data_IF_401038717650
#
_entry.id   IF_401038717650
#
_cell.length_a   1.000
_cell.length_b   1.000
_cell.length_c   1.000
_cell.angle_alpha   90.00
_cell.angle_beta   90.00
_cell.angle_gamma   90.00
#
_symmetry.space_group_name_H-M   'P 1'
#
loop_
_entity.id
_entity.type
_entity.pdbx_description
1 polymer ?
#
# COMPACT_ATOMS: atom_id res chain seq x y z
N UNK A 1 -18.05 -12.03 3.58
CA UNK A 1 -18.92 -12.01 4.07
C UNK A 1 -19.17 -11.10 5.43
N UNK A 2 -19.75 -10.26 5.41
CA UNK A 2 -19.82 -9.43 6.65
C UNK A 2 -21.38 -10.09 7.30
N UNK A 3 -20.97 -9.89 8.47
CA UNK A 3 -22.69 -10.38 9.46
C UNK A 3 -22.01 -9.28 10.69
N UNK A 4 -23.38 -9.03 11.15
CA UNK A 4 -23.83 -8.14 12.17
C UNK A 4 -24.10 -8.69 13.03
N UNK A 5 -23.72 -8.49 14.64
CA UNK A 5 -24.68 -9.35 16.06
C UNK A 5 -24.50 -8.23 16.64
N UNK A 6 -25.65 -8.01 17.50
CA UNK A 6 -26.12 -7.62 18.66
C UNK A 6 -25.36 -7.69 19.74
N UNK A 7 -24.97 -7.07 21.04
CA UNK A 7 -24.55 -7.38 22.13
C UNK A 7 -25.31 -8.41 22.95
N UNK A 8 -26.63 -8.66 22.81
CA UNK A 8 -27.39 -9.64 23.47
C UNK A 8 -27.34 -11.21 22.08
N UNK A 9 -27.04 -11.30 21.12
CA UNK A 9 -27.15 -12.14 20.47
C UNK A 9 -25.82 -13.21 20.56
N UNK A 10 -26.01 -13.99 20.61
CA UNK A 10 -24.43 -15.04 20.66
C UNK A 10 -24.18 -15.70 19.27
N UNK A 11 -22.35 -14.98 19.52
CA UNK A 11 -21.63 -15.59 18.53
C UNK A 11 -22.14 -16.72 17.49
N UNK A 12 -22.75 -16.87 16.52
CA UNK A 12 -23.00 -18.23 16.16
C UNK A 12 -21.99 -19.00 15.03
N UNK A 13 -21.87 -20.10 14.93
CA UNK A 13 -21.04 -20.99 13.83
C UNK A 13 -21.30 -20.51 12.59
N UNK A 14 -20.80 -18.92 12.26
CA UNK A 14 -20.73 -18.22 10.97
C UNK A 14 -19.28 -18.24 10.45
N UNK A 15 -19.14 -18.40 9.26
CA UNK A 15 -17.65 -18.71 8.89
C UNK A 15 -16.48 -18.06 9.52
N UNK A 16 -15.44 -18.63 9.70
CA UNK A 16 -14.38 -18.13 10.35
C UNK A 16 -13.67 -16.78 10.35
N UNK A 17 -14.33 -15.63 10.84
CA UNK A 17 -14.09 -14.55 10.32
C UNK A 17 -12.31 -14.37 10.74
N UNK A 18 -11.99 -13.11 9.70
CA UNK A 18 -10.79 -12.67 9.35
C UNK A 18 -10.64 -11.61 10.45
N UNK A 19 -11.27 -10.97 10.59
CA UNK A 19 -11.34 -9.83 11.84
C UNK A 19 -12.72 -9.45 12.54
N UNK A 20 -12.58 -9.24 13.48
CA UNK A 20 -14.11 -9.12 14.25
C UNK A 20 -13.63 -7.31 15.04
N UNK A 21 -14.88 -6.69 14.58
CA UNK A 21 -15.07 -5.58 14.96
C UNK A 21 -16.24 -5.22 15.94
N UNK A 22 -15.72 -4.25 17.13
CA UNK A 22 -16.74 -4.30 18.26
C UNK A 22 -16.49 -2.76 18.25
N UNK A 23 -18.15 -2.14 18.19
CA UNK A 23 -18.44 -1.01 18.56
C UNK A 23 -19.29 -0.73 19.73
N UNK A 24 -18.76 -0.19 20.98
CA UNK A 24 -18.78 0.24 22.40
C UNK A 24 -19.63 1.37 22.14
N UNK A 25 -19.77 2.53 21.32
CA UNK A 25 -20.27 3.51 21.68
C UNK A 25 -21.63 3.23 22.16
N UNK A 26 -21.92 4.19 23.20
CA UNK A 26 -23.43 3.87 24.09
C UNK A 26 -24.04 2.95 24.65
N UNK A 27 -22.75 2.04 25.02
CA UNK A 27 -23.15 0.52 25.34
C UNK A 27 -22.27 0.64 27.02
N UNK A 28 -23.77 0.06 27.85
CA UNK A 28 -23.14 0.52 29.37
C UNK A 28 -21.89 -0.48 29.67
N UNK A 29 -21.13 -0.13 30.22
CA UNK A 29 -19.91 -0.38 31.10
C UNK A 29 -20.00 -1.82 31.81
N UNK A 30 -21.18 -2.19 32.15
CA UNK A 30 -21.70 -3.31 33.25
C UNK A 30 -21.37 -4.67 32.14
N UNK A 31 -22.23 -4.24 30.89
CA UNK A 31 -22.72 -5.07 29.74
C UNK A 31 -21.30 -5.06 29.14
N UNK A 32 -20.15 -4.54 28.67
CA UNK A 32 -19.01 -4.66 28.26
C UNK A 32 -17.86 -5.07 29.02
N UNK A 33 -18.39 -5.48 30.32
CA UNK A 33 -17.15 -6.00 31.19
C UNK A 33 -17.62 -7.04 31.24
N UNK A 34 -18.69 -7.53 31.13
CA UNK A 34 -19.69 -9.04 30.55
C UNK A 34 -19.10 -9.86 29.69
N UNK A 35 -19.20 -8.95 28.30
CA UNK A 35 -19.05 -9.82 27.19
C UNK A 35 -18.06 -9.46 26.18
N UNK A 36 -17.17 -8.45 26.74
CA UNK A 36 -15.80 -8.07 26.00
C UNK A 36 -14.64 -8.95 25.93
N UNK A 37 -14.92 -9.67 27.47
CA UNK A 37 -13.94 -10.63 27.67
C UNK A 37 -13.95 -12.27 27.06
N UNK A 38 -15.08 -12.25 26.71
CA UNK A 38 -15.95 -13.33 25.92
C UNK A 38 -15.38 -13.18 24.74
N UNK A 39 -15.74 -11.96 23.88
CA UNK A 39 -15.20 -11.91 22.48
C UNK A 39 -14.07 -11.92 22.01
N UNK A 40 -13.25 -11.31 23.25
CA UNK A 40 -11.36 -11.01 23.00
C UNK A 40 -11.19 -13.01 23.11
N UNK A 41 -11.44 -13.91 24.03
CA UNK A 41 -11.06 -14.66 23.81
C UNK A 41 -12.00 -15.60 22.57
N UNK A 42 -12.66 -15.23 22.04
CA UNK A 42 -13.45 -16.04 20.50
C UNK A 42 -12.74 -15.63 19.73
N UNK A 43 -12.02 -14.41 19.61
CA UNK A 43 -11.34 -13.88 18.28
C UNK A 43 -9.52 -14.77 18.71
N UNK A 44 -9.10 -14.80 19.77
CA UNK A 44 -8.08 -15.54 19.62
C UNK A 44 -8.06 -16.71 19.40
N UNK A 45 -9.17 -17.46 19.87
CA UNK A 45 -9.24 -19.03 19.08
C UNK A 45 -9.89 -19.19 17.94
N UNK A 46 -9.95 -17.65 16.95
CA UNK A 46 -10.53 -17.92 15.67
C UNK A 46 -9.17 -17.42 14.50
N UNK A 47 -8.38 -16.83 15.63
CA UNK A 47 -7.17 -16.37 15.28
C UNK A 47 -7.20 -14.91 13.86
N UNK A 48 -8.27 -14.35 14.81
CA UNK A 48 -8.95 -13.10 13.94
C UNK A 48 -8.42 -11.76 14.71
N UNK A 49 -8.09 -10.85 13.42
CA UNK A 49 -7.76 -9.29 14.13
C UNK A 49 -9.21 -8.90 14.92
N UNK A 50 -9.10 -8.30 15.85
CA UNK A 50 -9.51 -7.25 16.75
C UNK A 50 -9.47 -5.60 16.87
N UNK A 51 -10.61 -5.43 16.16
CA UNK A 51 -10.84 -4.00 16.74
C UNK A 51 -12.02 -3.80 17.66
N UNK A 52 -11.71 -2.49 18.21
CA UNK A 52 -12.57 -1.96 19.54
C UNK A 52 -12.10 -0.54 18.87
N UNK A 53 -13.70 -0.07 18.55
CA UNK A 53 -13.96 1.02 18.63
C UNK A 53 -15.06 1.72 20.05
N UNK A 54 -14.48 2.77 20.94
CA UNK A 54 -15.47 3.04 22.27
C UNK A 54 -15.15 4.65 22.02
N UNK A 55 -15.87 4.85 23.29
CA UNK A 55 -15.84 6.21 23.79
C UNK A 55 -14.63 6.66 24.61
N UNK A 56 -13.97 7.83 24.41
CA UNK A 56 -13.12 8.28 25.69
C UNK A 56 -13.36 7.81 27.73
N UNK A 57 -15.22 7.54 27.61
CA UNK A 57 -15.46 7.39 28.87
C UNK A 57 -15.25 6.14 29.06
N UNK A 58 -14.71 4.86 28.00
CA UNK A 58 -15.30 3.67 28.14
C UNK A 58 -13.48 2.51 28.11
N UNK A 59 -12.37 3.62 28.01
CA UNK A 59 -10.67 3.61 28.18
C UNK A 59 -10.67 2.31 29.00
N UNK A 60 -11.30 2.64 30.23
CA UNK A 60 -10.26 1.69 31.11
C UNK A 60 -11.14 0.39 30.97
N UNK A 61 -12.31 0.18 31.27
CA UNK A 61 -13.59 -0.94 30.98
C UNK A 61 -12.68 -1.67 29.36
N UNK A 62 -12.45 -1.12 28.55
CA UNK A 62 -12.03 -1.77 27.37
C UNK A 62 -10.68 -2.63 27.84
N UNK A 63 -9.51 -1.52 28.29
CA UNK A 63 -8.35 -1.55 28.02
C UNK A 63 -8.32 -2.90 28.71
N UNK A 64 -9.02 -2.78 30.47
CA UNK A 64 -9.12 -4.30 31.05
C UNK A 64 -9.45 -5.69 30.57
N UNK A 65 -10.38 -5.23 29.73
CA UNK A 65 -10.90 -6.48 29.17
C UNK A 65 -10.15 -7.32 28.16
N UNK A 66 -9.32 -6.17 27.25
CA UNK A 66 -8.28 -6.25 25.79
C UNK A 66 -6.86 -6.68 26.36
N UNK A 67 -6.33 -6.98 27.87
CA UNK A 67 -5.19 -6.92 27.93
C UNK A 67 -4.44 -8.16 27.51
N UNK A 68 -3.68 -8.10 26.29
CA UNK A 68 -3.69 -9.24 25.53
C UNK A 68 -3.19 -8.40 24.14
N UNK A 69 -1.91 -9.21 23.42
CA UNK A 69 -1.45 -8.07 22.04
C UNK A 69 -2.14 -9.06 21.01
N UNK A 70 -2.86 -8.05 20.25
CA UNK A 70 -3.26 -8.13 18.73
C UNK A 70 -4.70 -7.44 18.52
N UNK A 71 -5.00 -6.81 19.83
CA UNK A 71 -5.84 -6.25 19.33
C UNK A 71 -5.87 -4.41 18.80
N UNK A 72 -6.61 -3.63 18.32
CA UNK A 72 -6.35 -2.44 18.24
C UNK A 72 -7.45 -1.86 18.73
N UNK A 73 -7.37 -0.67 19.15
CA UNK A 73 -8.15 0.43 20.17
C UNK A 73 -8.22 1.42 19.48
N UNK A 74 -9.65 2.03 19.40
CA UNK A 74 -9.80 3.21 18.57
C UNK A 74 -10.70 3.90 19.61
N UNK A 75 -10.38 5.18 19.89
CA UNK A 75 -11.00 6.07 20.81
C UNK A 75 -11.73 7.46 19.85
N UNK A 76 -13.00 7.60 20.09
CA UNK A 76 -14.26 8.30 19.22
C UNK A 76 -13.67 8.40 17.71
N UNK A 77 -13.16 7.44 17.20
CA UNK A 77 -13.14 7.26 15.61
C UNK A 77 -14.04 7.74 14.98
N UNK A 78 -13.05 8.31 13.65
CA UNK A 78 -14.21 8.71 12.41
C UNK A 78 -13.84 7.42 11.58
N UNK A 79 -14.89 6.99 10.43
CA UNK A 79 -15.23 5.87 9.67
C UNK A 79 -13.79 6.04 9.32
N UNK A 80 -12.97 6.67 8.56
CA UNK A 80 -11.67 6.40 8.06
C UNK A 80 -10.74 5.41 8.80
N UNK A 81 -10.58 6.31 10.55
CA UNK A 81 -9.95 5.22 11.11
C UNK A 81 -10.30 4.01 11.75
N UNK A 82 -11.35 3.19 11.58
CA UNK A 82 -12.54 2.53 11.84
C UNK A 82 -11.80 1.36 10.16
N UNK A 83 -12.04 1.58 9.18
CA UNK A 83 -11.34 1.38 7.84
C UNK A 83 -10.32 0.83 8.07
N UNK A 84 -9.38 2.17 8.37
CA UNK A 84 -7.66 1.91 8.18
C UNK A 84 -7.67 0.41 9.42
N UNK A 85 -8.08 0.33 10.74
CA UNK A 85 -7.88 -0.42 11.55
C UNK A 85 -8.29 -1.83 11.08
N UNK A 86 -9.31 -2.23 10.73
CA UNK A 86 -9.98 -3.29 9.71
C UNK A 86 -9.13 -3.47 8.94
N UNK A 87 -8.17 -2.77 7.97
CA UNK A 87 -7.38 -3.55 7.18
C UNK A 87 -6.24 -3.86 7.64
N UNK A 88 -5.81 -3.09 8.63
CA UNK A 88 -4.07 -3.66 9.27
C UNK A 88 -4.68 -4.71 10.05
N UNK A 89 -5.71 -5.01 10.86
CA UNK A 89 -5.73 -6.21 11.89
C UNK A 89 -6.53 -7.44 10.55
N UNK A 90 -6.80 -7.02 9.60
CA UNK A 90 -7.11 -8.07 8.38
C UNK A 90 -5.06 -8.42 7.91
N UNK A 91 -4.42 -7.68 7.26
CA UNK A 91 -2.91 -7.79 7.30
C UNK A 91 -2.49 -8.80 8.26
N UNK A 92 -1.99 -8.49 9.42
CA UNK A 92 -1.76 -9.18 10.41
C UNK A 92 -2.17 -10.56 10.34
N UNK A 93 -3.65 -10.61 10.63
CA UNK A 93 -3.92 -12.44 10.42
C UNK A 93 -3.50 -13.25 8.76
N UNK A 94 -3.20 -12.21 7.88
CA UNK A 94 -2.45 -12.89 6.55
C UNK A 94 -1.30 -13.31 6.31
N UNK A 95 -0.55 -12.20 7.80
CA UNK A 95 1.23 -12.74 7.55
C UNK A 95 1.42 -12.60 9.55
N UNK A 96 1.19 -13.81 9.84
CA UNK A 96 1.43 -13.47 11.37
C UNK A 96 3.28 -13.16 11.82
N UNK A 97 3.99 -13.45 10.51
CA UNK A 97 5.30 -13.74 10.46
C UNK A 97 5.53 -12.18 10.30
N UNK A 98 6.04 -11.14 11.38
CA UNK A 98 6.38 -9.53 10.42
C UNK A 98 5.54 -8.23 10.53
N UNK A 99 6.57 -7.86 11.72
CA UNK A 99 5.88 -6.35 11.44
C UNK A 99 4.57 -5.90 12.48
N UNK A 100 5.12 -5.43 13.99
CA UNK A 100 4.95 -4.49 14.51
C UNK A 100 5.64 -4.74 15.97
N UNK A 101 6.82 -4.42 16.27
CA UNK A 101 7.46 -3.90 17.56
C UNK A 101 8.37 -3.22 17.24
N UNK A 102 7.73 -1.68 17.60
CA UNK A 102 9.41 -0.57 17.07
C UNK A 102 10.20 -0.86 18.12
N UNK A 103 10.50 -1.40 19.00
CA UNK A 103 11.21 -1.39 20.53
C UNK A 103 12.02 -2.42 21.05
N UNK A 104 13.16 -3.07 19.80
CA UNK A 104 14.26 -3.51 20.01
C UNK A 104 15.40 -3.61 18.94
N UNK A 105 16.08 -2.75 18.64
CA UNK A 105 16.95 -3.19 17.50
C UNK A 105 18.26 -3.29 17.97
N UNK A 106 18.78 -4.45 17.94
CA UNK A 106 20.65 -5.06 18.03
C UNK A 106 20.75 -5.75 16.51
N UNK A 107 22.22 -5.28 16.52
CA UNK A 107 22.82 -4.64 14.96
C UNK A 107 23.14 -6.40 14.86
N UNK A 108 23.23 -7.88 15.19
CA UNK A 108 23.68 -8.86 14.53
C UNK A 108 22.25 -9.34 13.83
N UNK A 109 21.53 -9.30 13.61
CA UNK A 109 20.62 -10.06 12.74
C UNK A 109 20.52 -9.06 11.69
N UNK A 110 20.92 -8.27 10.97
CA UNK A 110 20.82 -6.80 10.37
C UNK A 110 22.09 -7.89 9.39
N UNK A 111 23.05 -7.88 10.02
CA UNK A 111 24.53 -7.85 9.45
C UNK A 111 24.44 -9.68 8.81
N UNK A 112 23.67 -10.76 9.28
CA UNK A 112 23.45 -12.10 8.76
C UNK A 112 21.97 -12.14 7.78
N UNK A 113 21.11 -10.88 7.53
CA UNK A 113 20.26 -11.15 6.93
C UNK A 113 20.82 -9.91 5.49
N UNK A 114 21.95 -9.70 5.77
CA UNK A 114 22.57 -8.52 4.65
C UNK A 114 23.64 -9.76 3.91
N UNK A 115 24.26 -10.56 4.88
CA UNK A 115 24.90 -12.14 4.37
C UNK A 115 24.38 -13.13 3.79
N UNK A 116 22.97 -13.15 3.55
CA UNK A 116 22.22 -14.29 3.43
C UNK A 116 21.70 -13.62 1.83
N UNK A 117 21.21 -12.51 2.29
CA UNK A 117 21.11 -11.50 0.41
C UNK A 117 22.51 -11.76 -0.37
N UNK A 118 23.16 -11.38 0.03
CA UNK A 118 24.41 -11.04 -0.33
C UNK A 118 24.54 -12.89 -1.20
N UNK A 119 25.08 -13.85 -0.22
CA UNK A 119 24.92 -15.12 -0.60
C UNK A 119 23.43 -15.49 -1.89
N UNK A 120 22.19 -15.09 -2.29
CA UNK A 120 21.19 -15.56 -2.55
C UNK A 120 22.03 -14.30 -4.24
N UNK A 121 21.93 -13.44 -3.89
CA UNK A 121 22.15 -12.71 -5.31
C UNK A 121 23.67 -13.02 -5.66
N UNK A 122 24.57 -13.90 -5.04
CA UNK A 122 25.89 -14.54 -5.79
C UNK A 122 25.19 -15.90 -6.53
N UNK A 123 24.44 -16.25 -5.91
CA UNK A 123 23.88 -17.63 -6.49
C UNK A 123 22.96 -16.94 -7.67
N UNK A 124 22.54 -16.37 -7.82
CA UNK A 124 21.27 -15.96 -8.98
C UNK A 124 21.96 -15.59 -10.10
N UNK A 125 23.42 -14.89 -9.72
CA UNK A 125 24.43 -14.27 -10.60
C UNK A 125 25.06 -15.99 -10.91
N UNK A 126 25.72 -16.25 -10.46
CA UNK A 126 26.23 -17.79 -11.15
C UNK A 126 25.12 -18.75 -11.68
N UNK A 127 24.02 -18.79 -11.57
CA UNK A 127 22.85 -19.20 -12.64
C UNK A 127 23.12 -18.78 -13.71
N UNK A 128 22.60 -17.54 -13.51
CA UNK A 128 22.34 -16.61 -15.17
C UNK A 128 24.01 -16.57 -16.10
N UNK A 129 25.25 -16.67 -15.46
CA UNK A 129 26.62 -16.96 -16.37
C UNK A 129 26.44 -18.28 -16.61
N UNK A 130 25.81 -19.38 -15.94
CA UNK A 130 25.99 -20.71 -16.48
C UNK A 130 24.80 -21.08 -18.03
N UNK A 131 23.92 -20.25 -17.50
CA UNK A 131 22.78 -20.14 -18.59
C UNK A 131 23.20 -19.48 -19.67
N UNK A 132 24.14 -18.52 -19.64
CA UNK A 132 24.75 -18.28 -21.19
C UNK A 132 25.51 -18.81 -21.85
N UNK A 133 26.48 -19.87 -21.19
CA UNK A 133 27.26 -20.62 -21.99
C UNK A 133 26.63 -21.90 -22.35
N UNK A 134 25.58 -22.29 -22.25
CA UNK A 134 25.15 -23.67 -22.92
C UNK A 134 23.68 -23.13 -23.94
N UNK A 135 24.10 -22.81 -24.98
CA UNK A 135 23.02 -22.44 -26.20
C UNK A 135 23.49 -22.92 -27.83
N UNK A 136 23.63 -23.86 -27.77
CA UNK A 136 24.06 -23.85 -29.14
C UNK A 136 22.87 -25.40 -30.11
N UNK A 137 22.02 -24.65 -30.89
CA UNK A 137 21.51 -25.50 -31.76
C UNK A 137 19.95 -26.76 -31.87
N UNK A 138 19.14 -26.24 -33.08
CA UNK A 138 17.66 -26.13 -33.00
C UNK A 138 16.90 -27.66 -33.47
N UNK A 139 15.88 -27.53 -33.18
CA UNK A 139 14.79 -27.62 -34.57
C UNK A 139 13.27 -28.15 -33.90
N UNK A 140 12.17 -27.77 -34.42
CA UNK A 140 10.85 -27.68 -34.24
C UNK A 140 10.38 -29.29 -35.06
N UNK A 141 9.02 -29.34 -35.15
CA UNK A 141 7.80 -28.96 -34.39
C UNK A 141 6.88 -30.41 -34.40
N UNK A 142 6.30 -30.61 -33.63
CA UNK A 142 5.16 -31.65 -33.71
C UNK A 142 3.51 -30.99 -32.99
N UNK A 143 2.69 -31.10 -33.70
CA UNK A 143 1.55 -30.95 -33.60
C UNK A 143 0.29 -32.07 -33.01
N UNK A 144 -0.65 -31.13 -31.85
CA UNK A 144 -0.88 -32.43 -31.11
C UNK A 144 -1.96 -31.37 -30.24
N UNK A 145 -3.36 -32.09 -30.44
CA UNK A 145 -4.43 -31.77 -29.96
C UNK A 145 -5.34 -31.22 -28.59
N UNK A 146 -5.46 -29.99 -28.42
CA UNK A 146 -6.82 -29.83 -27.25
C UNK A 146 -6.67 -30.62 -25.91
N UNK A 147 -6.01 -30.04 -25.17
CA UNK A 147 -6.82 -29.98 -23.65
C UNK A 147 -5.99 -29.24 -22.46
N UNK A 148 -7.04 -28.07 -21.61
CA UNK A 148 -6.17 -27.47 -20.74
C UNK A 148 -5.32 -26.41 -20.99
N UNK A 149 -5.72 -24.98 -21.06
CA UNK A 149 -5.04 -23.86 -20.93
C UNK A 149 -4.98 -23.99 -19.40
N UNK A 150 -3.73 -24.40 -19.04
CA UNK A 150 -2.37 -23.90 -17.90
C UNK A 150 -2.48 -21.97 -18.72
N UNK A 151 -3.03 -21.89 -17.40
CA UNK A 151 -3.21 -20.15 -17.69
C UNK A 151 -1.73 -19.67 -16.74
N UNK A 152 -0.53 -19.14 -18.13
CA UNK A 152 0.30 -18.73 -17.88
C UNK A 152 0.12 -17.84 -16.28
N UNK A 153 0.96 -17.39 -14.92
CA UNK A 153 0.66 -16.45 -14.23
C UNK A 153 -0.22 -15.05 -15.11
N UNK A 154 -0.74 -14.14 -14.66
CA UNK A 154 -0.69 -12.93 -15.52
C UNK A 154 0.75 -12.39 -15.59
N UNK A 155 1.16 -12.21 -17.05
CA UNK A 155 2.43 -11.19 -17.23
C UNK A 155 2.11 -10.19 -16.52
N UNK A 156 3.29 -10.02 -15.80
CA UNK A 156 2.77 -8.72 -14.97
C UNK A 156 2.75 -7.23 -16.46
N UNK A 157 1.27 -7.15 -16.18
CA UNK A 157 1.19 -6.27 -17.59
C UNK A 157 1.76 -4.71 -17.17
N UNK A 158 2.50 -4.21 -18.05
CA UNK A 158 3.39 -3.04 -17.58
C UNK A 158 2.30 -2.08 -17.15
N UNK A 159 2.87 -1.05 -16.54
CA UNK A 159 2.18 -0.06 -15.96
C UNK A 159 1.16 0.74 -17.30
N UNK A 160 0.00 1.06 -17.66
CA UNK A 160 -0.39 2.16 -18.62
C UNK A 160 -0.61 3.71 -17.94
N UNK A 161 -0.42 4.27 -18.97
CA UNK A 161 -0.51 5.78 -18.74
C UNK A 161 -2.02 6.26 -18.46
N UNK A 162 -3.23 5.38 -18.60
CA UNK A 162 -4.53 5.28 -18.31
C UNK A 162 -4.79 4.76 -16.83
N UNK A 163 -3.98 4.78 -16.35
CA UNK A 163 -4.35 3.68 -15.31
C UNK A 163 -3.52 4.58 -13.89
N UNK A 164 -2.48 5.28 -14.49
CA UNK A 164 -2.26 6.36 -13.66
C UNK A 164 -3.08 7.66 -13.70
N UNK A 165 -3.44 8.09 -14.86
CA UNK A 165 -4.28 9.14 -15.29
C UNK A 165 -5.62 9.20 -14.28
N UNK A 166 -6.25 8.23 -14.09
CA UNK A 166 -7.42 7.07 -13.23
C UNK A 166 -7.11 7.63 -12.21
N UNK A 167 -6.13 7.34 -11.25
CA UNK A 167 -5.30 7.55 -9.80
C UNK A 167 -5.50 9.30 -9.56
N UNK A 168 -4.62 10.08 -10.74
CA UNK A 168 -4.96 11.87 -10.36
C UNK A 168 -6.62 11.84 -10.59
N UNK A 169 -6.89 11.44 -11.35
CA UNK A 169 -8.89 11.39 -11.25
C UNK A 169 -9.30 11.34 -10.09
N UNK A 170 -8.92 10.08 -9.61
CA UNK A 170 -9.54 9.48 -8.38
C UNK A 170 -9.16 11.02 -7.14
N UNK A 171 -7.71 11.61 -7.51
CA UNK A 171 -7.57 12.08 -6.10
C UNK A 171 -8.33 13.45 -6.10
N UNK A 172 -8.19 13.75 -7.29
CA UNK A 172 -8.70 15.43 -7.63
C UNK A 172 -10.07 15.06 -7.27
N UNK A 173 -10.98 14.04 -7.35
CA UNK A 173 -12.23 14.06 -7.06
C UNK A 173 -12.88 14.48 -5.50
N UNK A 174 -11.84 13.75 -5.07
CA UNK A 174 -11.76 14.42 -3.10
C UNK A 174 -11.75 15.72 -2.91
N UNK A 175 -11.09 16.62 -4.14
CA UNK A 175 -11.68 18.18 -3.94
C UNK A 175 -13.23 18.40 -3.98
N UNK A 176 -13.69 17.62 -5.08
CA UNK A 176 -14.84 18.05 -5.31
C UNK A 176 -15.94 17.76 -4.18
N UNK A 177 -15.51 16.44 -3.22
CA UNK A 177 -16.49 16.40 -2.83
C UNK A 177 -16.34 16.63 -1.14
N UNK A 178 -15.23 17.28 -0.54
CA UNK A 178 -14.72 17.56 0.10
C UNK A 178 -14.34 19.20 0.32
N UNK A 179 -14.10 19.49 -0.52
CA UNK A 179 -13.43 20.96 -0.55
C UNK A 179 -12.06 21.20 -0.87
N UNK A 180 -11.63 22.05 -1.25
CA UNK A 180 -10.02 22.29 -1.81
C UNK A 180 -9.57 22.41 -0.83
N UNK A 181 -8.11 21.89 -0.64
CA UNK A 181 -6.92 21.93 0.02
C UNK A 181 -7.04 21.51 1.71
N UNK A 182 -7.97 20.14 1.75
CA UNK A 182 -7.88 19.03 2.41
C UNK A 182 -7.31 18.06 2.04
N UNK A 183 -6.70 17.63 1.33
CA UNK A 183 -5.67 16.33 0.98
C UNK A 183 -4.71 16.97 -0.04
N UNK A 184 -3.79 17.60 0.36
CA UNK A 184 -2.69 18.00 -0.61
C UNK A 184 -1.59 16.96 -0.20
N UNK A 185 -0.99 16.68 -1.36
CA UNK A 185 0.17 16.19 -1.13
C UNK A 185 1.11 16.07 -2.87
N UNK A 186 1.76 17.68 -2.63
CA UNK A 186 2.24 18.13 -3.92
C UNK A 186 3.35 17.06 -4.34
N UNK A 187 4.20 16.38 -3.81
CA UNK A 187 5.07 15.44 -4.20
C UNK A 187 4.59 14.21 -4.99
N UNK A 188 3.50 13.97 -4.14
CA UNK A 188 2.98 12.99 -4.77
C UNK A 188 2.50 13.06 -6.06
N UNK A 189 1.35 14.01 -6.46
CA UNK A 189 0.78 14.49 -7.59
C UNK A 189 1.99 14.84 -8.54
N UNK A 190 3.26 15.64 -8.24
CA UNK A 190 3.88 15.52 -9.03
C UNK A 190 4.57 14.60 -9.57
N UNK A 191 4.79 13.17 -8.59
CA UNK A 191 5.73 12.16 -9.16
C UNK A 191 4.52 11.57 -10.26
N UNK A 192 3.26 11.27 -10.26
CA UNK A 192 2.46 10.95 -10.91
C UNK A 192 1.96 11.21 -12.10
N UNK A 193 2.26 12.99 -12.45
CA UNK A 193 1.94 13.53 -13.32
C UNK A 193 3.21 13.03 -14.51
N UNK A 194 3.94 13.57 -13.94
CA UNK A 194 5.52 13.26 -14.59
C UNK A 194 5.76 11.60 -14.76
N UNK A 195 5.09 10.73 -14.21
CA UNK A 195 5.45 9.82 -14.46
C UNK A 195 4.01 9.06 -15.45
N UNK A 196 2.78 9.39 -15.57
CA UNK A 196 2.07 9.48 -16.54
C UNK A 196 2.68 10.36 -17.78
N UNK A 197 2.91 11.45 -17.75
CA UNK A 197 3.66 12.41 -18.94
C UNK A 197 5.03 10.83 -19.60
N UNK A 198 5.78 10.64 -18.81
CA UNK A 198 6.42 9.61 -19.30
C UNK A 198 6.51 8.20 -19.82
N UNK A 199 5.05 7.57 -19.29
CA UNK A 199 4.42 6.85 -19.93
C UNK A 199 3.79 6.72 -21.53
N UNK A 200 3.28 8.51 -21.70
CA UNK A 200 2.15 8.96 -22.60
C UNK A 200 4.05 9.25 -23.73
N UNK A 201 5.06 9.29 -23.53
CA UNK A 201 6.45 9.86 -24.40
C UNK A 201 6.38 11.86 -23.95
N UNK A 202 5.25 12.32 -23.23
CA UNK A 202 5.64 13.47 -22.96
C UNK A 202 6.21 14.44 -22.26
N UNK A 203 6.00 15.60 -22.25
CA UNK A 203 7.63 16.38 -21.77
C UNK A 203 6.77 17.36 -20.90
N UNK A 204 6.84 17.43 -19.70
CA UNK A 204 5.99 18.28 -18.39
C UNK A 204 7.21 19.52 -18.62
N UNK A 205 6.40 20.73 -18.16
CA UNK A 205 7.31 21.87 -18.10
C UNK A 205 6.88 22.37 -16.82
N UNK A 206 7.77 23.17 -15.68
CA UNK A 206 8.22 23.69 -14.43
C UNK A 206 6.33 24.19 -14.55
N UNK A 207 5.69 25.18 -15.08
CA UNK A 207 4.60 25.69 -15.07
C UNK A 207 3.48 24.77 -15.04
N UNK A 208 3.42 23.68 -15.72
CA UNK A 208 2.95 22.60 -15.90
C UNK A 208 2.41 21.76 -14.74
N UNK A 209 3.84 21.71 -14.13
CA UNK A 209 4.00 20.68 -12.63
C UNK A 209 3.87 21.35 -11.97
N UNK A 210 3.34 22.76 -11.55
CA UNK A 210 3.28 23.56 -10.27
C UNK A 210 1.71 23.67 -10.96
N UNK A 211 1.16 23.37 -11.86
CA UNK A 211 -0.50 23.09 -11.78
C UNK A 211 -0.90 21.93 -11.16
N UNK A 212 -0.06 20.93 -11.79
CA UNK A 212 -0.08 19.19 -11.17
C UNK A 212 0.16 19.09 -9.67
N UNK A 213 0.45 19.88 -8.65
CA UNK A 213 1.07 19.88 -7.50
C UNK A 213 -0.54 20.48 -6.87
N UNK A 214 -1.19 20.62 -7.53
CA UNK A 214 -2.40 21.23 -6.99
C UNK A 214 -2.49 22.21 -5.59
N UNK A 215 -0.81 23.32 -5.53
CA UNK A 215 -0.93 23.86 -4.51
C UNK A 215 -0.51 25.27 -5.12
N UNK A 216 -0.18 26.41 -4.29
CA UNK A 216 0.23 27.60 -4.65
C UNK A 216 1.37 27.83 -5.41
N UNK A 217 2.09 27.89 -6.41
CA UNK A 217 3.00 28.14 -7.11
C UNK A 217 4.01 28.00 -6.53
N UNK A 218 4.32 29.16 -5.66
CA UNK A 218 5.68 29.03 -4.88
C UNK A 218 5.78 27.60 -4.04
N UNK A 219 5.12 27.31 -3.32
CA UNK A 219 4.87 26.18 -2.70
C UNK A 219 5.36 24.89 -3.59
N UNK A 220 5.14 25.23 -4.52
CA UNK A 220 5.45 23.80 -5.71
C UNK A 220 6.52 24.29 -5.86
N UNK A 221 7.24 25.17 -6.22
CA UNK A 221 8.65 25.96 -6.72
C UNK A 221 9.26 24.81 -5.59
N UNK A 222 8.98 25.12 -4.60
CA UNK A 222 9.92 24.70 -3.12
C UNK A 222 9.94 22.92 -3.54
N UNK A 223 9.00 22.54 -3.28
CA UNK A 223 8.56 20.79 -3.11
C UNK A 223 9.55 20.93 -4.99
N UNK A 224 9.39 21.06 -6.51
CA UNK A 224 10.03 20.74 -7.54
C UNK A 224 11.72 20.72 -6.81
N UNK A 225 12.34 22.12 -6.17
CA UNK A 225 13.31 22.35 -5.81
C UNK A 225 13.60 20.88 -5.03
N UNK A 226 13.11 20.94 -4.07
CA UNK A 226 13.52 19.33 -2.68
C UNK A 226 13.53 18.26 -3.37
N UNK A 227 12.59 18.27 -4.37
CA UNK A 227 12.42 16.25 -5.12
C UNK A 227 13.83 16.09 -6.26
N UNK A 228 14.03 17.55 -6.92
CA UNK A 228 15.31 17.36 -7.16
C UNK A 228 16.69 17.18 -6.36
N UNK A 229 16.90 17.92 -5.86
CA UNK A 229 17.75 17.98 -4.66
C UNK A 229 17.61 16.84 -4.17
N UNK A 230 16.78 15.75 -3.69
CA UNK A 230 17.19 14.47 -3.57
C UNK A 230 17.37 13.47 -4.71
N UNK A 231 17.44 13.68 -5.69
CA UNK A 231 17.46 13.36 -7.00
C UNK A 231 16.46 12.43 -7.69
N UNK A 232 15.10 12.74 -7.36
CA UNK A 232 13.72 12.19 -7.86
C UNK A 232 13.66 12.79 -8.89
N UNK A 233 13.25 14.36 -9.16
CA UNK A 233 13.36 14.66 -10.76
C UNK A 233 14.77 15.31 -11.26
N UNK A 234 14.64 15.36 -12.19
CA UNK A 234 15.53 15.64 -13.51
C UNK A 234 15.04 16.97 -14.48
N UNK A 235 15.97 17.85 -14.79
CA UNK A 235 15.78 18.66 -15.47
C UNK A 235 16.60 18.76 -16.85
N UNK A 236 16.31 18.31 -18.00
CA UNK A 236 16.49 18.32 -19.41
C UNK A 236 16.36 19.18 -19.85
N UNK A 237 17.21 19.88 -20.66
CA UNK A 237 17.49 21.00 -21.56
C UNK A 237 16.50 20.60 -22.81
N UNK A 238 15.38 21.29 -23.37
CA UNK A 238 15.35 20.76 -24.80
C UNK A 238 15.97 21.24 -26.03
N UNK A 239 16.16 20.03 -26.27
CA UNK A 239 16.80 20.35 -27.87
C UNK A 239 17.02 21.18 -28.78
N UNK A 240 15.32 21.74 -29.33
CA UNK A 240 15.19 22.77 -29.92
C UNK A 240 14.90 23.92 -29.61
N UNK A 241 15.03 24.44 -28.12
CA UNK A 241 14.80 25.52 -27.44
C UNK A 241 15.73 25.50 -25.86
N UNK A 242 16.87 26.33 -26.05
CA UNK A 242 17.40 26.18 -24.81
C UNK A 242 16.86 27.22 -23.87
N UNK A 243 16.34 27.98 -23.66
CA UNK A 243 15.16 28.83 -23.16
C UNK A 243 14.84 28.33 -22.36
N UNK A 244 14.16 26.90 -22.89
CA UNK A 244 13.07 25.83 -22.24
C UNK A 244 13.62 24.48 -21.68
N UNK A 245 13.71 24.40 -20.43
CA UNK A 245 14.07 22.79 -19.91
C UNK A 245 12.57 22.50 -19.66
N UNK A 246 12.72 20.66 -19.30
CA UNK A 246 11.54 20.07 -19.38
C UNK A 246 12.13 19.47 -17.40
N UNK A 247 10.72 18.91 -16.41
CA UNK A 247 10.88 18.33 -15.80
C UNK A 247 10.80 16.55 -15.78
N UNK A 248 11.40 15.76 -15.37
CA UNK A 248 11.39 14.40 -16.00
C UNK A 248 11.56 13.77 -14.77
N UNK A 249 10.98 12.58 -14.60
CA UNK A 249 12.00 11.56 -13.16
C UNK A 249 12.97 11.20 -13.67
N UNK A 250 14.13 11.00 -12.26
CA UNK A 250 15.09 10.32 -12.34
C UNK A 250 15.39 8.99 -12.84
N UNK A 251 15.72 8.03 -13.50
CA UNK A 251 15.55 6.65 -14.01
C UNK A 251 15.36 5.78 -12.32
N UNK A 252 15.63 5.95 -11.18
CA UNK A 252 15.38 5.51 -9.78
C UNK A 252 14.09 6.11 -9.48
N UNK A 253 13.58 7.15 -9.96
CA UNK A 253 12.33 7.37 -9.08
C UNK A 253 11.29 7.08 -10.63
N UNK A 254 11.81 6.59 -11.93
CA UNK A 254 10.59 5.80 -12.91
C UNK A 254 10.46 4.62 -12.26
N UNK A 255 11.53 3.49 -12.03
CA UNK A 255 11.74 2.70 -11.44
C UNK A 255 10.91 2.17 -10.40
N UNK A 256 11.13 3.11 -9.46
CA UNK A 256 10.08 2.91 -8.43
C UNK A 256 8.68 3.88 -8.82
N UNK A 257 8.27 3.85 -9.17
CA UNK A 257 7.01 4.33 -10.02
C UNK A 257 6.51 2.95 -10.76
N UNK A 258 7.17 2.92 -11.49
CA UNK A 258 6.91 1.31 -11.75
C UNK A 258 6.96 0.18 -10.89
N UNK A 259 7.51 0.07 -10.02
CA UNK A 259 7.08 -1.25 -8.99
C UNK A 259 5.92 -0.50 -8.25
N UNK A 260 5.83 0.72 -7.86
CA UNK A 260 4.51 0.72 -7.08
C UNK A 260 3.54 0.93 -7.45
N UNK A 261 3.34 1.00 -9.39
CA UNK A 261 1.46 0.94 -9.79
C UNK A 261 1.58 -0.96 -10.41
N UNK A 262 2.66 -1.40 -10.32
CA UNK A 262 2.93 -2.93 -10.60
C UNK A 262 2.04 -3.59 -8.90
N UNK A 263 2.65 -3.05 -7.87
CA UNK A 263 2.30 -4.07 -6.69
C UNK A 263 1.10 -3.11 -6.29
N UNK A 264 0.65 -2.27 -6.26
CA UNK A 264 -0.64 -2.03 -6.13
C UNK A 264 -1.63 -2.84 -7.48
N UNK A 265 -1.50 -2.71 -8.38
CA UNK A 265 -2.45 -3.94 -9.24
C UNK A 265 -2.44 -5.21 -8.64
N UNK A 266 -1.03 -5.76 -8.74
CA UNK A 266 -1.18 -6.75 -8.04
C UNK A 266 -1.96 -7.76 -6.59
N UNK A 267 -1.97 -6.34 -5.86
CA UNK A 267 -2.89 -6.68 -4.78
C UNK A 267 -3.94 -6.09 -4.57
N UNK A 268 -4.82 -6.01 -6.11
CA UNK A 268 -6.11 -5.27 -6.07
C UNK A 268 -6.44 -4.09 -5.82
N UNK A 269 -5.23 -3.26 -5.49
CA UNK A 269 -5.58 -2.09 -4.40
C UNK A 269 -5.67 -0.87 -5.76
N UNK A 270 -6.59 0.07 -5.64
CA UNK A 270 -6.82 1.08 -6.76
C UNK A 270 -5.77 2.11 -6.28
N UNK A 271 -4.66 2.52 -7.50
CA UNK A 271 -3.83 3.16 -6.70
C UNK A 271 -4.34 4.59 -6.23
N UNK A 272 -4.08 4.98 -5.15
CA UNK A 272 -4.77 6.43 -4.27
C UNK A 272 -4.53 7.35 -4.75
#
# INVERSE_FOLDING_TARGET
>A
MVATIDWQAPFGLHATPQVIVVETAGVDVAILAEHLPRIVERAAVLEAGLVVAMGSDQIDAVAAATLGGGTILLVDPSVADCIAAIVVAAERVRSPAGVFDVTRETDGTRLERLNTEVARIAEALARLTRAEIDGDAPAAPIVGDRTNRYGAPPSLTEPSAADVRRAIRARRLRDQFFGTALFEDPGWDMLLDLYAAELERGRVSVSSLCIAAAVAPTTALRWIARMTDTGLFERRPDMHDRRRAFMVLSDRASEAMRGYIVATRGADLRIP
#
